data_IF_898065241921
#
_entry.id   IF_898065241921
#
_cell.length_a   1.000
_cell.length_b   1.000
_cell.length_c   1.000
_cell.angle_alpha   90.00
_cell.angle_beta   90.00
_cell.angle_gamma   90.00
#
_symmetry.space_group_name_H-M   'P 1'
#
loop_
_entity.id
_entity.type
_entity.pdbx_description
1 polymer ?
#
# COMPACT_ATOMS: atom_id res chain seq x y z
N UNK A 1 0.61 4.24 21.35
CA UNK A 1 0.66 3.03 20.98
C UNK A 1 0.10 1.92 21.26
N UNK A 2 -0.52 1.84 22.44
CA UNK A 2 -0.63 0.45 23.20
C UNK A 2 -1.87 -0.14 21.81
N UNK A 3 -2.96 0.93 21.35
CA UNK A 3 -4.03 0.49 20.20
C UNK A 3 -3.60 -0.07 19.09
N UNK A 4 -2.53 0.91 18.50
CA UNK A 4 -1.59 0.52 17.38
C UNK A 4 -0.55 -1.41 16.86
N UNK A 5 -0.02 -1.35 18.32
CA UNK A 5 0.76 -2.74 18.28
C UNK A 5 -0.54 -3.30 18.33
N UNK A 6 -1.59 -3.43 19.40
CA UNK A 6 -2.58 -4.41 19.10
C UNK A 6 -2.65 -4.89 17.72
N UNK A 7 -3.57 -4.12 17.21
CA UNK A 7 -3.98 -4.14 16.08
C UNK A 7 -2.80 -4.40 14.56
N UNK A 8 -1.87 -4.13 15.19
CA UNK A 8 -0.63 -5.05 14.30
C UNK A 8 -0.50 -6.53 14.72
N UNK A 9 -0.40 -6.89 15.98
CA UNK A 9 -0.41 -8.50 16.24
C UNK A 9 -1.35 -8.95 15.70
N UNK A 10 -2.73 -8.68 15.57
CA UNK A 10 -4.16 -9.02 15.24
C UNK A 10 -3.93 -9.57 13.85
N UNK A 11 -3.27 -8.24 13.15
CA UNK A 11 -2.83 -8.83 11.82
C UNK A 11 -1.73 -9.64 11.30
N UNK A 12 -1.26 -9.81 12.47
CA UNK A 12 -0.06 -10.86 12.18
C UNK A 12 -0.67 -12.36 12.44
N UNK A 13 -1.79 -12.47 13.42
CA UNK A 13 -2.24 -13.24 14.27
C UNK A 13 -2.83 -14.04 12.95
N UNK A 14 -4.02 -13.08 11.83
CA UNK A 14 -5.03 -13.63 10.99
C UNK A 14 -4.07 -14.32 9.86
N UNK A 15 -2.99 -13.79 9.29
CA UNK A 15 -1.95 -14.31 8.36
C UNK A 15 -1.40 -15.33 8.81
N UNK A 16 -0.73 -15.35 10.03
CA UNK A 16 -0.35 -16.97 10.54
C UNK A 16 -1.55 -18.08 10.48
N UNK A 17 -2.79 -17.42 11.01
CA UNK A 17 -3.71 -18.73 11.02
C UNK A 17 -4.16 -18.85 9.57
N UNK A 18 -4.27 -18.07 8.43
CA UNK A 18 -4.24 -18.42 6.95
C UNK A 18 -3.36 -18.97 6.39
N UNK A 19 -2.08 -18.99 6.72
CA UNK A 19 -1.08 -19.56 6.65
C UNK A 19 -0.93 -21.35 6.74
N UNK A 20 -2.09 -21.54 8.38
CA UNK A 20 -1.72 -22.88 8.44
C UNK A 20 -3.03 -23.43 7.79
N UNK A 21 -4.13 -22.46 7.75
CA UNK A 21 -5.18 -23.37 6.71
C UNK A 21 -4.66 -23.79 5.02
N UNK A 22 -4.04 -23.32 4.44
CA UNK A 22 -3.20 -23.36 3.47
C UNK A 22 -2.37 -24.57 3.50
N UNK A 23 -1.46 -25.22 4.97
CA UNK A 23 -0.78 -25.61 5.18
C UNK A 23 0.83 -25.18 4.52
N UNK A 24 0.91 -23.50 4.44
CA UNK A 24 2.01 -23.50 3.98
C UNK A 24 2.80 -22.61 5.30
N UNK A 25 4.41 -22.97 4.89
CA UNK A 25 4.68 -21.85 6.00
C UNK A 25 4.82 -20.30 6.06
N UNK A 26 4.78 -19.99 4.93
CA UNK A 26 4.36 -18.40 5.05
C UNK A 26 3.60 -18.14 3.78
N UNK A 27 2.68 -17.02 3.72
CA UNK A 27 1.86 -16.68 2.67
C UNK A 27 2.35 -16.20 1.07
N UNK A 28 3.87 -16.14 1.66
CA UNK A 28 4.83 -16.02 0.26
C UNK A 28 4.89 -17.33 -0.39
N UNK A 29 4.61 -18.13 0.32
CA UNK A 29 4.49 -19.99 -0.69
C UNK A 29 3.33 -20.19 -1.65
N UNK A 30 2.17 -18.71 -1.28
CA UNK A 30 0.87 -19.11 -1.71
C UNK A 30 0.95 -17.99 -3.32
N UNK A 31 0.10 -18.95 -4.14
CA UNK A 31 -0.58 -18.05 -5.31
C UNK A 31 -1.87 -17.80 -4.91
N UNK A 32 -2.26 -16.51 -6.14
CA UNK A 32 -3.23 -16.08 -6.11
C UNK A 32 -4.58 -17.78 -6.35
N UNK A 33 -3.72 -18.68 -7.48
CA UNK A 33 -4.67 -19.53 -7.32
C UNK A 33 -4.84 -20.45 -6.23
N UNK A 34 -3.77 -21.11 -6.00
CA UNK A 34 -4.10 -21.99 -4.20
C UNK A 34 -5.06 -21.13 -3.64
N UNK A 35 -5.22 -19.90 -3.69
CA UNK A 35 -5.86 -18.82 -2.17
C UNK A 35 -6.94 -19.10 -2.55
N UNK A 36 -7.50 -18.77 -3.71
CA UNK A 36 -8.88 -19.33 -4.26
C UNK A 36 -9.88 -20.48 -3.94
N UNK A 37 -8.63 -21.23 -4.26
CA UNK A 37 -8.66 -22.85 -4.67
C UNK A 37 -9.09 -23.05 -3.02
N UNK A 38 -8.17 -22.95 -1.92
CA UNK A 38 -8.57 -23.76 -0.63
C UNK A 38 -9.19 -22.58 0.17
N UNK A 39 -10.24 -21.76 -0.27
CA UNK A 39 -10.55 -20.56 0.39
C UNK A 39 -11.52 -21.23 1.68
N UNK A 40 -12.39 -22.35 1.35
CA UNK A 40 -13.60 -23.04 2.37
C UNK A 40 -13.10 -23.30 3.28
N UNK A 41 -13.82 -23.28 4.06
CA UNK A 41 -13.77 -23.10 5.89
C UNK A 41 -12.80 -22.30 6.94
N UNK A 42 -11.78 -21.30 5.67
CA UNK A 42 -11.02 -20.43 6.25
C UNK A 42 -12.48 -19.40 7.12
N UNK A 43 -11.55 -18.24 7.75
CA UNK A 43 -12.58 -16.92 8.38
C UNK A 43 -12.27 -15.61 7.36
N UNK A 44 -13.39 -15.09 6.91
CA UNK A 44 -13.46 -14.26 6.44
C UNK A 44 -12.31 -13.01 6.45
N UNK A 45 -12.49 -12.66 7.96
CA UNK A 45 -11.13 -11.61 7.84
C UNK A 45 -9.60 -12.53 7.30
N UNK A 46 -9.28 -13.34 8.04
CA UNK A 46 -8.49 -14.38 7.57
C UNK A 46 -7.75 -14.63 6.00
N UNK A 47 -9.24 -14.74 5.77
CA UNK A 47 -8.85 -14.88 4.24
C UNK A 47 -8.99 -13.65 3.34
N UNK A 48 -8.85 -12.30 3.43
CA UNK A 48 -9.07 -10.94 2.99
C UNK A 48 -7.55 -10.83 3.81
N UNK A 49 -7.38 -10.85 4.72
CA UNK A 49 -5.63 -11.13 5.38
C UNK A 49 -4.68 -11.73 4.25
N UNK A 50 -4.82 -12.85 4.02
CA UNK A 50 -4.08 -13.49 3.42
C UNK A 50 -3.99 -13.04 1.55
N UNK A 51 -5.60 -12.73 1.17
CA UNK A 51 -5.33 -12.00 -0.55
C UNK A 51 -4.50 -10.92 -0.46
N UNK A 52 -4.61 -9.71 0.28
CA UNK A 52 -3.67 -8.70 0.56
C UNK A 52 -2.39 -9.01 0.72
N UNK A 53 -1.60 -10.09 1.13
CA UNK A 53 -0.43 -10.43 1.56
C UNK A 53 0.09 -10.96 0.16
N UNK A 54 -0.82 -12.49 -0.35
CA UNK A 54 -0.60 -12.79 -1.59
C UNK A 54 -0.69 -11.86 -3.07
N UNK A 55 -1.61 -10.85 -3.08
CA UNK A 55 -1.67 -10.31 -3.67
C UNK A 55 -0.78 -8.78 -3.85
N UNK A 56 -0.11 -8.69 -2.57
CA UNK A 56 0.93 -7.41 -2.53
C UNK A 56 2.01 -7.99 -3.45
N UNK A 57 2.47 -9.74 -2.65
CA UNK A 57 3.88 -10.36 -3.22
C UNK A 57 3.72 -10.13 -5.00
N UNK A 58 2.82 -10.82 -5.13
CA UNK A 58 2.26 -10.39 -6.95
C UNK A 58 2.70 -8.75 -7.73
N UNK A 59 2.12 -8.26 -6.87
CA UNK A 59 2.19 -6.83 -7.08
C UNK A 59 3.69 -6.27 -7.14
N UNK A 60 4.39 -6.49 -6.07
CA UNK A 60 5.68 -6.34 -6.32
C UNK A 60 6.51 -6.85 -6.86
N UNK A 61 6.19 -7.96 -7.91
CA UNK A 61 7.14 -8.30 -8.85
C UNK A 61 6.99 -8.02 -10.30
N UNK A 62 5.49 -7.32 -10.48
CA UNK A 62 4.91 -6.47 -11.38
C UNK A 62 5.64 -5.72 -11.65
N UNK A 63 5.64 -4.77 -10.37
CA UNK A 63 6.07 -3.45 -9.74
C UNK A 63 7.85 -3.20 -10.19
N UNK A 64 8.64 -4.38 -9.81
CA UNK A 64 10.11 -4.26 -10.81
C UNK A 64 9.75 -4.70 -12.13
N UNK A 65 9.18 -5.32 -12.70
CA UNK A 65 9.08 -5.48 -14.08
C UNK A 65 8.69 -4.12 -14.83
N UNK A 66 7.53 -3.38 -13.79
CA UNK A 66 7.19 -2.28 -14.30
C UNK A 66 8.42 -0.91 -14.32
N UNK A 67 8.83 -0.79 -13.38
CA UNK A 67 10.31 -0.10 -13.37
C UNK A 67 11.07 -0.69 -14.67
N UNK A 68 11.74 -1.43 -14.34
CA UNK A 68 12.47 -2.38 -15.64
C UNK A 68 12.17 -1.57 -16.66
N UNK A 69 11.03 -1.70 -17.19
CA UNK A 69 10.65 -1.38 -18.44
C UNK A 69 10.46 0.36 -18.70
N UNK A 70 10.12 0.97 -17.42
CA UNK A 70 10.01 2.35 -17.15
C UNK A 70 8.49 2.69 -17.58
N UNK A 71 7.56 1.69 -17.33
CA UNK A 71 6.12 1.96 -17.58
C UNK A 71 5.80 2.40 -15.91
N UNK A 72 5.72 4.02 -15.79
CA UNK A 72 5.17 4.64 -14.92
C UNK A 72 3.39 4.63 -14.63
N UNK A 73 2.99 4.32 -15.93
CA UNK A 73 1.54 4.31 -15.86
C UNK A 73 1.08 2.61 -15.18
N UNK A 74 1.69 1.55 -15.41
CA UNK A 74 1.59 0.22 -15.00
C UNK A 74 1.64 0.63 -13.16
N UNK A 75 3.15 0.93 -13.13
CA UNK A 75 3.44 1.04 -11.59
C UNK A 75 2.43 1.97 -10.90
N UNK A 76 1.87 3.16 -11.55
CA UNK A 76 0.89 3.87 -11.02
C UNK A 76 -0.37 2.90 -10.72
N UNK A 77 -1.32 2.34 -11.88
CA UNK A 77 -1.96 1.31 -11.15
C UNK A 77 -1.80 0.32 -9.98
N UNK A 78 -0.67 -0.20 -9.97
CA UNK A 78 -0.08 -1.23 -8.97
C UNK A 78 -0.22 -0.51 -7.69
N UNK A 79 0.35 0.86 -7.55
CA UNK A 79 0.49 1.58 -6.14
C UNK A 79 -0.99 1.83 -5.99
N UNK A 80 -1.99 2.10 -6.90
CA UNK A 80 -3.74 2.30 -6.60
C UNK A 80 -4.31 0.99 -5.84
N UNK A 81 -3.83 -0.08 -6.81
CA UNK A 81 -4.60 -1.62 -6.09
C UNK A 81 -4.14 -1.80 -4.85
N UNK A 82 -2.36 -1.95 -4.74
CA UNK A 82 -1.84 -1.90 -3.36
C UNK A 82 -2.76 -1.12 -2.06
N UNK A 83 -2.76 0.49 -2.59
CA UNK A 83 -3.30 1.09 -1.50
C UNK A 83 -5.04 0.21 -1.21
N UNK A 84 -5.96 0.11 -1.75
CA UNK A 84 -7.07 -0.40 -2.75
C UNK A 84 -6.82 -1.58 -0.73
N UNK A 85 -6.08 -2.05 -1.16
CA UNK A 85 -6.15 -3.68 -0.75
C UNK A 85 -5.46 -3.58 0.93
N UNK A 86 -4.76 -2.13 1.22
CA UNK A 86 -4.54 -1.95 2.16
C UNK A 86 -5.42 -1.26 3.19
N UNK A 87 -6.37 -0.82 2.31
CA UNK A 87 -7.81 -0.07 3.21
C UNK A 87 -8.77 -1.45 2.91
N UNK A 88 -9.43 -2.20 1.93
CA UNK A 88 -10.21 -3.24 2.13
C UNK A 88 -9.99 -4.62 2.61
N UNK A 89 -8.99 -4.90 2.04
CA UNK A 89 -8.38 -6.44 2.74
C UNK A 89 -8.00 -6.23 4.04
N UNK A 90 -6.57 -5.31 4.30
CA UNK A 90 -5.88 -5.29 5.27
C UNK A 90 -6.02 -4.73 6.42
N UNK A 91 -6.95 -3.60 6.13
CA UNK A 91 -7.96 -2.74 7.12
C UNK A 91 -7.06 -1.85 7.66
N UNK A 92 -6.00 -1.57 7.52
CA UNK A 92 -4.48 -0.71 7.63
C UNK A 92 -4.97 0.86 7.76
N UNK A 93 -5.69 1.28 6.85
CA UNK A 93 -5.44 2.82 6.63
C UNK A 93 -6.33 3.26 7.56
N UNK A 94 -6.36 4.60 7.75
CA UNK A 94 -6.94 5.48 8.50
C UNK A 94 -7.51 6.73 7.25
N UNK A 95 -9.10 7.09 7.96
CA UNK A 95 -9.76 8.27 6.82
C UNK A 95 -8.44 9.27 6.37
N UNK A 96 -8.08 9.77 7.19
CA UNK A 96 -6.91 11.16 6.91
C UNK A 96 -5.79 10.46 5.87
N UNK A 97 -5.68 8.86 5.95
CA UNK A 97 -4.95 8.60 4.98
C UNK A 97 -5.36 8.76 3.51
N UNK A 98 -6.38 8.14 3.76
CA UNK A 98 -7.43 7.57 2.31
C UNK A 98 -7.74 9.16 1.74
N UNK A 99 -7.85 10.08 2.31
CA UNK A 99 -8.26 11.67 1.74
C UNK A 99 -6.72 12.24 1.15
N UNK A 100 -6.08 11.82 2.15
CA UNK A 100 -4.30 12.18 1.51
C UNK A 100 -4.28 11.69 0.06
N UNK A 101 -4.64 10.19 -0.16
CA UNK A 101 -4.40 9.47 -1.25
C UNK A 101 -5.18 9.84 -2.32
N UNK A 102 -6.13 10.53 -1.62
CA UNK A 102 -7.43 11.04 -3.16
C UNK A 102 -6.87 12.56 -3.22
N UNK A 103 -6.26 13.39 -2.61
CA UNK A 103 -6.20 14.69 -3.09
C UNK A 103 -5.29 14.26 -3.75
N UNK A 104 -3.92 13.79 -3.85
CA UNK A 104 -2.93 13.53 -4.27
C UNK A 104 -2.86 12.87 -5.83
N UNK A 105 -4.05 12.03 -6.29
CA UNK A 105 -4.21 11.16 -6.88
C UNK A 105 -5.06 11.98 -8.20
N UNK A 106 -5.63 12.46 -7.63
CA UNK A 106 -6.44 13.36 -8.62
C UNK A 106 -5.68 14.80 -9.20
N UNK A 107 -3.85 14.74 -8.94
CA UNK A 107 -3.61 15.41 -9.67
C UNK A 107 -1.68 15.18 -10.29
N UNK A 108 -1.94 13.99 -9.83
CA UNK A 108 -0.62 12.88 -10.63
C UNK A 108 -0.98 12.78 -11.75
N UNK A 109 -2.29 12.33 -12.63
CA UNK A 109 -2.53 11.58 -13.95
C UNK A 109 -2.13 10.33 -13.80
N UNK A 110 -1.60 9.45 -15.02
CA UNK A 110 -1.61 8.71 -15.32
C UNK A 110 -0.14 8.04 -15.37
N UNK A 111 0.77 9.16 -15.44
CA UNK A 111 2.50 9.23 -15.39
C UNK A 111 3.07 9.09 -13.91
N UNK A 112 1.83 7.68 -12.71
CA UNK A 112 2.85 8.15 -11.57
C UNK A 112 1.77 7.05 -10.86
N UNK A 113 1.85 7.20 -9.25
CA UNK A 113 1.27 6.27 -8.34
C UNK A 113 1.66 7.23 -7.20
N UNK A 114 0.06 6.76 -6.17
CA UNK A 114 0.60 7.26 -4.35
C UNK A 114 -0.38 6.00 -3.78
N UNK A 115 0.28 6.07 -2.51
CA UNK A 115 0.04 4.97 -1.75
C UNK A 115 0.01 5.61 -0.13
N UNK A 116 -0.68 4.53 0.68
CA UNK A 116 0.08 4.67 2.37
C UNK A 116 1.48 3.95 2.10
N UNK A 117 2.49 4.14 2.59
CA UNK A 117 3.48 3.00 3.35
C UNK A 117 3.56 3.12 4.92
N UNK A 118 4.22 2.38 5.42
CA UNK A 118 4.57 1.84 6.98
C UNK A 118 4.01 0.80 7.41
N UNK A 119 3.59 1.09 8.99
CA UNK A 119 2.76 -0.10 9.82
C UNK A 119 0.98 0.32 9.68
N UNK A 120 0.80 1.05 9.07
CA UNK A 120 -0.74 1.25 9.10
C UNK A 120 -0.79 2.00 10.38
N UNK A 121 -2.64 1.95 10.22
CA UNK A 121 -2.85 3.36 11.51
C UNK A 121 -2.68 4.55 11.34
N UNK A 122 -2.20 5.66 10.60
CA UNK A 122 -1.74 6.56 10.43
C UNK A 122 -0.57 6.09 9.72
N UNK A 123 0.69 7.64 9.79
CA UNK A 123 1.94 7.02 8.94
C UNK A 123 2.29 8.03 7.70
N UNK A 124 2.37 7.27 6.92
CA UNK A 124 3.02 8.34 5.98
C UNK A 124 2.73 8.06 4.04
N UNK A 125 2.36 8.82 3.74
CA UNK A 125 1.95 7.85 2.25
C UNK A 125 3.35 8.65 0.88
N UNK A 126 3.42 7.94 0.43
CA UNK A 126 4.40 7.71 -0.74
C UNK A 126 3.99 7.74 -2.22
N UNK A 127 4.48 9.12 -2.60
CA UNK A 127 3.92 9.46 -4.71
C UNK A 127 5.32 9.08 -5.36
N UNK A 128 4.84 8.59 -6.55
CA UNK A 128 5.97 9.02 -7.42
C UNK A 128 4.96 9.91 -8.75
N UNK A 129 5.53 10.76 -8.76
CA UNK A 129 5.25 11.88 -9.98
C UNK A 129 6.07 12.58 -10.39
N UNK A 130 5.78 13.09 -11.83
CA UNK A 130 7.03 13.84 -12.61
C UNK A 130 7.34 15.05 -12.07
N UNK A 131 8.67 15.42 -12.33
CA UNK A 131 8.64 16.56 -11.47
C UNK A 131 8.04 17.89 -11.32
N UNK A 132 7.43 18.43 -12.38
CA UNK A 132 6.31 19.11 -13.07
C UNK A 132 5.43 19.17 -12.11
N UNK A 133 4.64 18.12 -11.79
CA UNK A 133 3.50 17.70 -10.86
C UNK A 133 3.86 17.77 -10.01
N UNK A 134 4.81 18.17 -9.19
CA UNK A 134 5.44 18.45 -7.65
C UNK A 134 4.90 19.48 -7.21
N UNK A 135 5.04 20.99 -7.70
CA UNK A 135 4.43 22.01 -6.65
C UNK A 135 3.29 21.76 -6.90
N UNK A 136 2.26 21.45 -8.11
CA UNK A 136 1.00 21.74 -7.93
C UNK A 136 0.25 20.26 -6.93
N UNK A 137 0.68 19.20 -6.29
CA UNK A 137 0.39 17.99 -5.45
C UNK A 137 0.41 18.93 -4.33
N UNK A 138 1.97 19.57 -4.12
CA UNK A 138 2.18 20.40 -2.78
C UNK A 138 1.50 21.09 -2.45
N UNK A 139 1.01 22.10 -3.33
CA UNK A 139 0.00 23.55 -3.39
C UNK A 139 -1.96 22.91 -2.79
N UNK A 140 -2.08 21.53 -3.47
CA UNK A 140 -3.04 20.73 -3.20
C UNK A 140 -3.28 20.07 -1.89
N UNK A 141 -2.11 19.42 -1.72
CA UNK A 141 -1.95 19.09 -0.25
C UNK A 141 -2.22 19.73 0.84
N UNK A 142 -1.15 21.10 0.66
CA UNK A 142 -1.51 22.65 1.39
C UNK A 142 -2.73 22.80 1.97
N UNK A 143 -3.52 22.89 1.18
CA UNK A 143 -4.79 23.44 0.59
C UNK A 143 -5.75 22.60 1.53
N UNK A 144 -6.30 21.79 0.49
CA UNK A 144 -7.01 20.40 0.90
C UNK A 144 -6.99 19.97 1.86
N UNK A 145 -6.07 18.77 2.48
CA UNK A 145 -5.82 18.37 3.46
C UNK A 145 -6.42 18.47 4.82
N UNK A 146 -6.03 19.87 5.17
CA UNK A 146 -6.20 20.59 6.72
C UNK A 146 -8.11 20.54 6.66
N UNK A 147 -8.75 20.60 5.23
CA UNK A 147 -9.87 20.43 5.28
C UNK A 147 -10.32 18.96 5.48
N UNK A 148 -9.99 18.17 5.26
CA UNK A 148 -10.73 16.98 4.83
C UNK A 148 -10.22 15.82 6.03
N UNK A 149 -8.96 16.46 6.80
CA UNK A 149 -8.45 15.32 8.16
C UNK A 149 -8.27 16.42 9.29
N UNK A 150 -8.48 17.47 9.11
CA UNK A 150 -8.41 18.51 10.52
C UNK A 150 -7.01 18.22 10.80
N UNK A 151 -5.64 17.86 9.77
CA UNK A 151 -4.38 18.05 10.22
C UNK A 151 -3.70 18.51 8.76
N UNK A 152 -2.50 19.12 9.87
CA UNK A 152 -1.36 19.28 8.17
C UNK A 152 -0.48 18.52 7.82
N UNK A 153 -0.03 17.80 6.48
CA UNK A 153 0.95 17.47 6.34
C UNK A 153 2.56 17.94 5.79
N UNK A 154 3.55 17.36 6.21
CA UNK A 154 4.74 17.71 6.11
C UNK A 154 4.94 16.89 5.01
N UNK A 155 5.26 17.56 3.80
CA UNK A 155 5.82 17.19 2.21
C UNK A 155 7.26 17.34 2.29
N UNK A 156 7.88 15.62 1.83
CA UNK A 156 9.34 16.28 1.58
C UNK A 156 9.68 15.35 -0.33
N UNK A 157 10.16 16.32 -0.56
CA UNK A 157 10.92 16.04 -2.02
C UNK A 157 12.16 15.02 -2.33
N UNK A 158 11.88 13.49 -2.34
CA UNK A 158 12.82 12.87 -2.44
C UNK A 158 13.38 12.42 -4.22
N UNK A 159 14.40 11.89 -3.98
CA UNK A 159 14.63 11.83 -5.65
C UNK A 159 15.51 10.33 -5.33
N UNK A 160 15.61 9.42 -6.04
CA UNK A 160 16.09 8.31 -6.38
C UNK A 160 18.19 8.72 -6.12
N UNK A 161 18.63 7.83 -5.44
CA UNK A 161 19.84 7.90 -5.57
C UNK A 161 20.22 6.14 -5.51
N UNK A 162 21.63 6.15 -5.91
CA UNK A 162 22.67 5.09 -5.52
C UNK A 162 22.32 4.14 -4.24
N UNK A 163 22.07 3.05 -4.12
CA UNK A 163 21.18 2.39 -3.25
C UNK A 163 22.73 2.27 -2.21
N UNK A 164 22.20 1.31 -0.99
CA UNK A 164 23.45 1.31 0.01
C UNK A 164 24.87 0.08 -0.66
N UNK A 165 26.02 0.94 -0.54
CA UNK A 165 26.95 0.17 -0.84
C UNK A 165 27.90 -0.43 0.52
N UNK A 166 28.64 -0.93 -0.09
CA UNK A 166 29.98 -1.64 0.86
C UNK A 166 30.84 -0.56 0.67
N UNK A 167 31.35 0.51 0.82
CA UNK A 167 32.68 1.11 0.82
C UNK A 167 34.13 -0.19 0.93
#
# INVERSE_FOLDING_TARGET
RGLVDSEYNTRRQQCEEAARHYGVKALRDLDLAGLEAGKAGLDEACYRRARHIVGENARTLAAADALASHDLTRLGELMAESHAAMRDDFEITVPAIDGLVEIIKARIGTDGGVRMTGGGFGGCVVALLRPEKVAEVIAAVEAEYPTVSGLKADCYVCRSTDGACRN
#
